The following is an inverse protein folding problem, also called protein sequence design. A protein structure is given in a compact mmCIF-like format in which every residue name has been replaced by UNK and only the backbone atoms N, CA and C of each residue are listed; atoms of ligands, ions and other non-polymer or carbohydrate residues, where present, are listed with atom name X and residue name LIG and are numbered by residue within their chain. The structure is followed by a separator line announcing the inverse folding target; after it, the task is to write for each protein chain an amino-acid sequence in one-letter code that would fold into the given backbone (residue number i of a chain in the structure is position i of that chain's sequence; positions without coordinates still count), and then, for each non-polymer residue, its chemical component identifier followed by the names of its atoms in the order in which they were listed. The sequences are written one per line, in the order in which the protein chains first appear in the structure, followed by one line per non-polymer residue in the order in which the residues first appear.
data_IF_120443313329
#
_entry.id   IF_120443313329
#
_cell.length_a   1.000
_cell.length_b   1.000
_cell.length_c   1.000
_cell.angle_alpha   90.00
_cell.angle_beta   90.00
_cell.angle_gamma   90.00
#
_symmetry.space_group_name_H-M   'P 1'
#
loop_
_entity.id
_entity.type
_entity.pdbx_description
1 polymer ?
#
# COMPACT_ATOMS: atom_id res chain seq x y z
N UNK A 1 -13.65 21.64 6.70
CA UNK A 1 -12.78 21.23 7.85
C UNK A 1 -13.26 19.94 8.36
N UNK A 2 -12.62 18.84 8.20
CA UNK A 2 -13.44 17.08 8.39
C UNK A 2 -13.13 17.50 9.90
N UNK A 3 -13.72 16.59 10.67
CA UNK A 3 -13.25 16.09 12.19
C UNK A 3 -12.15 15.10 12.00
N UNK A 4 -12.26 13.74 11.14
CA UNK A 4 -11.67 12.82 11.20
C UNK A 4 -11.05 12.80 9.37
N UNK A 5 -10.09 11.93 9.38
CA UNK A 5 -10.14 11.74 7.67
C UNK A 5 -9.02 10.14 8.07
N UNK A 6 -9.85 9.58 7.30
CA UNK A 6 -9.24 8.05 7.02
C UNK A 6 -7.58 7.48 6.19
N UNK A 7 -7.21 7.80 6.21
CA UNK A 7 -5.93 7.39 5.28
C UNK A 7 -4.94 5.79 5.51
N UNK A 8 -5.74 4.92 4.58
CA UNK A 8 -5.25 3.52 4.26
C UNK A 8 -4.29 3.51 3.37
N UNK A 9 -3.14 2.96 3.67
CA UNK A 9 -2.25 2.51 2.40
C UNK A 9 -2.89 1.23 2.13
N UNK A 10 -1.94 0.62 0.64
CA UNK A 10 -2.87 -0.68 0.04
C UNK A 10 -2.11 -1.89 0.10
N UNK A 11 -0.07 -1.59 -0.33
CA UNK A 11 0.01 -2.82 -0.68
C UNK A 11 0.81 -3.44 1.08
N UNK A 12 0.04 -4.62 1.54
CA UNK A 12 0.29 -5.76 2.30
C UNK A 12 -0.32 -4.93 3.64
N UNK A 13 -1.47 -3.92 3.10
CA UNK A 13 -2.03 -3.30 4.23
C UNK A 13 -3.94 -3.80 3.73
N UNK A 14 -4.36 -3.18 2.52
CA UNK A 14 -5.66 -3.40 2.52
C UNK A 14 -5.60 -4.87 1.23
N UNK A 15 -4.16 -4.87 0.62
CA UNK A 15 -4.05 -6.15 -0.78
C UNK A 15 -2.58 -6.89 -0.15
N UNK A 16 -3.03 -8.09 -0.26
CA UNK A 16 -1.87 -9.31 -0.56
C UNK A 16 -0.79 -8.77 -1.11
N UNK A 17 -0.28 -7.91 -1.33
CA UNK A 17 0.81 -7.34 -2.64
C UNK A 17 1.82 -9.03 -2.40
N UNK A 18 2.23 -9.36 -1.32
CA UNK A 18 3.58 -9.87 -1.60
C UNK A 18 3.42 -11.63 -2.54
N UNK A 19 1.59 -11.69 -2.37
CA UNK A 19 1.35 -12.86 -3.69
C UNK A 19 0.92 -12.61 -4.54
N UNK A 20 1.33 -11.35 -4.84
CA UNK A 20 1.08 -10.70 -5.90
C UNK A 20 2.44 -10.99 -6.86
N UNK A 21 3.48 -10.15 -5.80
CA UNK A 21 5.06 -10.16 -6.35
C UNK A 21 5.70 -11.69 -6.80
N UNK A 22 4.79 -12.51 -5.83
CA UNK A 22 4.89 -14.33 -5.95
C UNK A 22 4.72 -14.85 -6.93
N UNK A 23 3.31 -14.84 -7.25
CA UNK A 23 2.58 -14.86 -8.28
C UNK A 23 3.12 -14.44 -9.66
N UNK A 24 3.83 -13.05 -9.79
CA UNK A 24 4.97 -12.83 -10.87
C UNK A 24 6.12 -13.41 -10.95
N UNK A 25 6.91 -13.46 -10.02
CA UNK A 25 7.61 -14.42 -10.54
C UNK A 25 7.39 -15.78 -11.00
N UNK A 26 6.62 -16.39 -9.94
CA UNK A 26 6.30 -18.14 -11.02
C UNK A 26 5.94 -18.11 -12.51
N UNK A 27 5.09 -16.33 -12.55
CA UNK A 27 4.72 -16.48 -14.21
C UNK A 27 6.11 -16.82 -15.24
N UNK A 28 6.67 -15.03 -14.51
CA UNK A 28 8.10 -15.02 -15.37
C UNK A 28 8.76 -16.31 -15.48
N UNK A 29 9.39 -16.95 -14.37
CA UNK A 29 9.78 -17.90 -14.73
C UNK A 29 9.52 -19.06 -15.49
N UNK A 30 8.27 -19.31 -15.82
CA UNK A 30 7.35 -20.17 -16.97
C UNK A 30 7.58 -19.40 -18.30
N UNK A 31 7.41 -18.18 -18.19
CA UNK A 31 7.04 -17.68 -19.38
C UNK A 31 8.77 -17.48 -19.86
N UNK A 32 9.73 -17.26 -19.33
CA UNK A 32 11.16 -16.73 -19.66
C UNK A 32 12.56 -17.17 -19.06
N UNK A 33 11.72 -18.00 -18.01
CA UNK A 33 13.30 -19.28 -17.57
C UNK A 33 13.80 -18.78 -16.45
N UNK A 34 14.71 -18.97 -15.31
CA UNK A 34 15.34 -18.70 -14.47
C UNK A 34 16.37 -17.73 -14.73
N UNK A 35 17.35 -17.62 -15.61
CA UNK A 35 17.84 -16.92 -16.10
C UNK A 35 17.61 -15.42 -15.80
N UNK A 36 16.44 -15.59 -16.92
CA UNK A 36 15.67 -14.15 -17.05
C UNK A 36 14.88 -13.80 -16.17
N UNK A 37 14.12 -14.59 -15.40
CA UNK A 37 13.54 -13.86 -14.36
C UNK A 37 14.46 -13.17 -12.92
N UNK A 38 15.65 -13.73 -12.86
CA UNK A 38 16.71 -13.28 -12.02
C UNK A 38 17.42 -12.74 -12.41
N UNK A 39 17.05 -12.10 -13.83
CA UNK A 39 17.85 -11.22 -14.31
C UNK A 39 16.69 -9.90 -13.90
N UNK A 40 15.25 -10.29 -14.65
CA UNK A 40 14.58 -8.98 -14.05
C UNK A 40 14.39 -8.49 -12.72
N UNK A 41 13.86 -9.30 -11.86
CA UNK A 41 14.38 -9.05 -10.22
C UNK A 41 15.48 -8.33 -9.47
N UNK A 42 16.47 -8.41 -10.47
CA UNK A 42 17.68 -8.04 -10.04
C UNK A 42 17.79 -6.29 -10.48
N UNK A 43 17.56 -5.91 -11.81
CA UNK A 43 16.72 -4.75 -12.37
C UNK A 43 16.01 -3.92 -11.51
N UNK A 44 14.85 -4.93 -10.85
CA UNK A 44 13.58 -4.35 -10.02
C UNK A 44 14.37 -3.72 -8.97
N UNK A 45 14.96 -4.35 -8.12
CA UNK A 45 16.14 -4.35 -6.64
C UNK A 45 16.82 -3.40 -6.92
N UNK A 46 17.50 -2.86 -8.73
CA UNK A 46 18.40 -2.03 -8.22
C UNK A 46 17.78 -0.72 -8.54
N UNK A 47 16.14 -0.97 -9.28
CA UNK A 47 15.65 0.34 -9.24
C UNK A 47 14.40 0.57 -8.00
N UNK A 48 14.60 -0.13 -7.27
CA UNK A 48 14.23 0.19 -5.88
C UNK A 48 14.46 0.65 -5.47
N UNK A 49 16.07 0.78 -5.65
CA UNK A 49 17.38 1.39 -4.35
C UNK A 49 17.12 2.41 -4.83
N UNK A 50 17.40 2.85 -6.15
CA UNK A 50 17.38 3.80 -7.03
C UNK A 50 16.25 5.17 -6.59
N UNK A 51 15.20 4.27 -6.99
CA UNK A 51 13.89 5.55 -7.36
C UNK A 51 13.45 5.45 -5.80
N UNK A 52 14.06 4.36 -4.75
CA UNK A 52 12.46 4.88 -3.50
C UNK A 52 11.37 3.95 -3.20
N UNK A 53 11.14 3.70 -4.47
CA UNK A 53 9.64 3.00 -4.69
C UNK A 53 9.93 1.22 -5.53
N UNK A 54 8.82 0.79 -5.48
CA UNK A 54 8.72 -0.75 -6.19
C UNK A 54 8.32 -0.18 -7.78
N UNK A 55 9.16 -0.14 -9.10
CA UNK A 55 8.58 -0.14 -10.36
C UNK A 55 8.63 -1.10 -10.89
N UNK A 56 7.69 -1.70 -11.11
CA UNK A 56 7.43 -3.13 -11.35
C UNK A 56 7.56 -2.83 -13.30
N UNK A 57 7.23 -1.94 -13.84
CA UNK A 57 6.99 -2.01 -15.29
C UNK A 57 8.11 -1.04 -15.20
N UNK A 58 8.72 -0.04 -14.87
CA UNK A 58 9.97 0.24 -15.22
C UNK A 58 10.94 -1.09 -14.97
N UNK A 59 10.99 -1.92 -14.49
CA UNK A 59 11.39 -3.14 -14.39
C UNK A 59 11.53 -3.78 -15.83
N UNK A 60 10.29 -3.76 -16.18
CA UNK A 60 10.14 -4.51 -17.57
C UNK A 60 10.49 -3.88 -18.81
N UNK A 61 10.81 -2.63 -18.63
CA UNK A 61 11.37 -1.44 -19.45
C UNK A 61 12.86 -1.67 -19.31
N UNK A 62 13.29 -1.92 -18.21
CA UNK A 62 15.08 -1.65 -18.66
C UNK A 62 15.45 -3.52 -19.24
N UNK A 63 14.02 -4.48 -18.76
CA UNK A 63 14.45 -5.70 -18.93
C UNK A 63 14.39 -5.89 -19.93
N UNK A 64 13.24 -5.16 -21.05
CA UNK A 64 14.13 -5.08 -22.67
C UNK A 64 14.94 -4.60 -23.53
N UNK A 65 15.36 -3.51 -22.72
CA UNK A 65 16.79 -3.07 -23.19
C UNK A 65 17.85 -4.33 -23.40
N UNK A 66 17.44 -5.01 -22.45
CA UNK A 66 18.72 -5.80 -22.04
C UNK A 66 18.46 -7.61 -23.51
N UNK A 67 16.96 -7.31 -23.23
CA UNK A 67 16.82 -8.67 -23.96
C UNK A 67 15.51 -7.80 -25.06
N UNK A 68 16.29 -7.51 -26.47
CA UNK A 68 15.50 -6.34 -27.37
C UNK A 68 14.74 -7.03 -28.04
N UNK A 69 14.65 -8.21 -28.32
CA UNK A 69 13.75 -9.04 -29.21
C UNK A 69 13.16 -10.34 -28.00
N UNK A 70 12.54 -10.24 -26.91
CA UNK A 70 11.85 -10.91 -25.83
C UNK A 70 10.78 -11.19 -26.38
N UNK A 71 9.65 -11.97 -27.17
CA UNK A 71 8.14 -11.63 -27.77
C UNK A 71 7.63 -11.33 -25.93
N UNK A 72 7.97 -12.13 -25.04
CA UNK A 72 7.46 -12.28 -23.77
C UNK A 72 7.22 -10.92 -23.10
N UNK A 73 7.61 -9.85 -23.07
CA UNK A 73 7.54 -8.61 -22.95
C UNK A 73 6.24 -7.67 -22.65
N UNK A 74 5.33 -8.26 -24.10
CA UNK A 74 3.85 -8.08 -24.19
C UNK A 74 3.03 -9.10 -23.07
N UNK A 75 3.42 -10.31 -22.80
CA UNK A 75 2.82 -11.30 -22.21
C UNK A 75 2.65 -10.74 -20.84
N UNK A 76 4.21 -10.57 -20.34
CA UNK A 76 4.61 -9.78 -18.89
C UNK A 76 3.83 -8.27 -18.33
N UNK A 77 3.55 -7.71 -19.28
CA UNK A 77 3.43 -6.42 -19.67
C UNK A 77 1.24 -6.67 -19.15
N UNK A 78 0.98 -7.63 -20.07
CA UNK A 78 -0.61 -7.78 -20.04
C UNK A 78 -1.19 -8.16 -18.29
N UNK A 79 0.50 -9.73 -17.85
CA UNK A 79 0.06 -10.42 -16.70
C UNK A 79 -0.16 -9.09 -15.54
N UNK A 80 0.75 -8.25 -15.59
CA UNK A 80 1.31 -6.89 -14.64
C UNK A 80 -0.38 -5.85 -14.73
N UNK A 81 -0.59 -5.52 -15.53
CA UNK A 81 -1.69 -4.79 -16.05
C UNK A 81 -3.00 -5.72 -15.60
N UNK A 82 -3.46 -6.34 -15.88
CA UNK A 82 -4.60 -7.43 -15.84
C UNK A 82 -4.74 -8.62 -14.72
N UNK A 83 -3.40 -8.49 -13.61
CA UNK A 83 -3.75 -9.05 -13.07
C UNK A 83 -5.04 -8.98 -12.11
N UNK A 84 -5.73 -10.01 -11.45
CA UNK A 84 -6.78 -10.39 -10.88
C UNK A 84 -6.90 -10.05 -9.45
N UNK A 85 -6.50 -8.69 -8.96
CA UNK A 85 -5.88 -7.72 -7.75
C UNK A 85 -7.37 -7.92 -6.86
N UNK A 86 -8.60 -8.06 -7.09
CA UNK A 86 -9.80 -8.23 -6.05
C UNK A 86 -9.61 -9.74 -5.17
N UNK A 87 -8.80 -10.56 -5.56
CA UNK A 87 -8.43 -11.72 -5.38
C UNK A 87 -7.42 -11.56 -4.47
N UNK A 88 -6.78 -10.75 -4.30
CA UNK A 88 -5.67 -10.24 -3.53
C UNK A 88 -6.17 -9.34 -2.23
N UNK A 89 -7.19 -8.88 -2.09
CA UNK A 89 -7.68 -7.97 -1.14
C UNK A 89 -7.75 -9.04 0.05
N UNK A 90 -6.77 -8.42 1.28
CA UNK A 90 -6.93 -9.37 2.88
C UNK A 90 -8.79 -9.06 3.20
N UNK A 91 -9.05 -10.34 3.86
CA UNK A 91 -10.29 -10.37 4.38
C UNK A 91 -10.93 -9.13 5.52
N UNK A 92 -11.98 -8.50 4.66
CA UNK A 92 -12.68 -7.74 5.32
C UNK A 92 -11.88 -6.58 4.72
N UNK A 93 -11.47 -6.32 4.09
CA UNK A 93 -10.90 -4.69 3.88
C UNK A 93 -11.91 -3.64 3.15
N UNK A 94 -12.32 -4.10 2.41
CA UNK A 94 -13.75 -3.44 1.61
C UNK A 94 -14.65 -3.28 3.11
N UNK A 95 -15.13 -4.18 4.09
CA UNK A 95 -15.68 -3.82 4.88
C UNK A 95 -14.94 -2.70 6.11
N UNK A 96 -14.16 -3.19 6.06
CA UNK A 96 -13.47 -1.88 6.76
C UNK A 96 -13.39 -0.51 6.32
N UNK A 97 -13.30 -0.47 5.19
CA UNK A 97 -13.22 0.89 4.39
C UNK A 97 -14.74 1.18 5.01
N UNK A 98 -15.88 0.56 4.46
CA UNK A 98 -17.50 1.44 4.41
C UNK A 98 -17.31 1.39 6.26
N UNK A 99 -16.91 0.86 6.95
CA UNK A 99 -17.24 1.17 8.60
C UNK A 99 -16.82 2.28 8.89
N UNK A 100 -15.58 2.81 8.52
CA UNK A 100 -14.88 4.46 8.44
C UNK A 100 -15.61 4.79 7.74
N UNK A 101 -16.27 4.78 6.37
CA UNK A 101 -17.00 5.74 5.71
C UNK A 101 -17.76 6.37 6.36
N UNK A 102 -18.92 5.91 7.20
CA UNK A 102 -19.90 6.81 7.57
C UNK A 102 -19.44 8.14 8.72
N UNK A 103 -18.11 7.81 9.26
CA UNK A 103 -17.32 8.69 10.39
C UNK A 103 -16.75 9.95 9.60
N UNK A 104 -16.35 9.67 8.00
CA UNK A 104 -15.11 10.77 7.75
C UNK A 104 -14.80 10.73 6.33
N UNK A 105 -13.92 10.94 5.55
CA UNK A 105 -13.73 10.75 4.02
C UNK A 105 -12.45 9.77 4.60
N UNK A 106 -12.74 8.71 3.93
CA UNK A 106 -11.49 7.55 3.88
C UNK A 106 -11.33 7.90 1.89
N UNK A 107 -9.73 7.73 2.56
CA UNK A 107 -8.17 8.05 1.20
C UNK A 107 -7.78 6.84 1.18
N UNK A 108 -7.59 6.53 0.41
CA UNK A 108 -6.02 5.37 0.37
C UNK A 108 -5.39 6.82 0.10
N UNK A 109 -3.85 6.20 0.89
CA UNK A 109 -2.88 7.38 0.72
C UNK A 109 -1.50 5.69 0.48
N UNK A 110 -1.08 6.28 -0.49
CA UNK A 110 0.33 5.17 -1.27
C UNK A 110 1.32 5.31 -1.80
N UNK A 111 2.18 4.74 -2.02
CA UNK A 111 3.30 5.12 -2.65
C UNK A 111 3.18 4.05 -4.24
N UNK A 112 3.78 4.30 -5.07
CA UNK A 112 4.07 4.01 -6.37
C UNK A 112 4.42 4.61 -7.58
N UNK A 113 3.69 4.28 -9.00
CA UNK A 113 3.82 4.47 -10.42
C UNK A 113 2.89 5.24 -10.58
N UNK A 114 2.93 5.90 -11.59
CA UNK A 114 2.14 6.47 -12.07
C UNK A 114 0.63 5.46 -13.06
N UNK A 115 0.95 4.47 -13.42
CA UNK A 115 0.45 3.47 -14.45
C UNK A 115 0.10 1.65 -13.58
N UNK A 116 0.91 1.50 -12.60
CA UNK A 116 0.55 0.14 -12.16
C UNK A 116 -0.12 0.10 -10.73
N UNK A 117 0.39 1.38 -9.87
CA UNK A 117 -0.77 1.57 -8.38
C UNK A 117 -1.84 1.71 -8.95
N UNK A 118 -2.31 2.80 -9.45
CA UNK A 118 -3.78 3.23 -10.39
C UNK A 118 -4.75 2.24 -10.02
N UNK A 119 -4.27 1.20 -11.63
CA UNK A 119 -4.58 -0.07 -11.89
C UNK A 119 -4.79 -0.86 -11.14
N UNK A 120 -4.13 -0.92 -9.95
CA UNK A 120 -4.29 -2.22 -9.00
C UNK A 120 -5.94 -1.40 -7.89
N UNK A 121 -5.41 -0.46 -7.57
CA UNK A 121 -6.51 0.10 -7.16
C UNK A 121 -7.79 -0.14 -7.74
N UNK A 122 -7.93 0.29 -9.00
CA UNK A 122 -8.98 0.24 -9.98
C UNK A 122 -9.87 -1.34 -9.94
N UNK A 123 -8.65 -2.44 -10.65
CA UNK A 123 -8.97 -3.86 -10.64
C UNK A 123 -9.28 -4.51 -8.90
N UNK A 124 -8.87 -3.98 -7.81
CA UNK A 124 -9.33 -4.21 -6.82
C UNK A 124 -10.29 -4.42 -6.35
N UNK A 125 -11.16 -2.99 -6.95
CA UNK A 125 -12.23 -2.36 -5.97
C UNK A 125 -12.05 -1.36 -5.04
N UNK A 126 -10.91 -1.09 -4.74
CA UNK A 126 -10.51 -0.38 -3.86
C UNK A 126 -11.38 1.40 -4.49
N UNK A 127 -11.19 1.20 -5.75
CA UNK A 127 -11.30 2.84 -6.34
C UNK A 127 -12.93 3.07 -5.81
N UNK A 128 -13.88 1.88 -6.07
CA UNK A 128 -15.20 2.58 -5.75
C UNK A 128 -15.57 2.43 -4.57
N UNK A 129 -14.69 1.38 -3.58
CA UNK A 129 -14.80 1.50 -2.36
C UNK A 129 -14.49 2.78 -1.65
N UNK A 130 -14.00 3.60 -1.89
CA UNK A 130 -13.14 4.69 -1.57
C UNK A 130 -13.87 6.13 -2.22
N UNK A 131 -14.79 6.02 -3.07
CA UNK A 131 -15.45 7.18 -4.35
C UNK A 131 -14.45 8.08 -4.43
N UNK A 132 -13.32 7.09 -4.98
CA UNK A 132 -12.22 8.06 -6.19
C UNK A 132 -11.19 8.52 -5.23
N UNK A 133 -11.66 8.60 -4.04
CA UNK A 133 -10.78 9.49 -2.76
C UNK A 133 -9.16 8.67 -2.26
N UNK A 134 -8.14 8.83 -3.69
CA UNK A 134 -6.94 8.05 -3.65
C UNK A 134 -6.01 9.20 -3.78
N UNK A 135 -5.05 9.18 -3.22
CA UNK A 135 -3.69 9.68 -2.86
C UNK A 135 -2.44 9.00 -3.62
N UNK A 136 -1.93 9.25 -4.82
CA UNK A 136 -0.43 8.33 -5.08
C UNK A 136 0.49 9.38 -5.40
N UNK A 137 1.61 8.78 -4.46
CA UNK A 137 2.63 9.81 -4.37
C UNK A 137 4.30 8.98 -4.38
N UNK A 138 5.30 9.42 -4.88
CA UNK A 138 6.39 8.27 -4.75
C UNK A 138 7.39 8.46 -3.32
N UNK A 139 6.83 9.45 -2.06
CA UNK A 139 7.37 9.05 -0.85
C UNK A 139 6.33 9.99 -0.22
N UNK A 140 5.21 9.33 0.09
CA UNK A 140 3.76 9.93 0.93
C UNK A 140 3.99 10.54 2.31
N UNK A 141 5.24 10.17 2.80
CA UNK A 141 5.41 10.79 4.41
C UNK A 141 6.05 12.19 4.21
N UNK A 142 6.30 12.46 2.76
CA UNK A 142 7.06 13.67 2.51
C UNK A 142 5.65 14.35 1.72
N UNK A 143 4.60 14.30 1.80
CA UNK A 143 3.79 14.97 1.29
C UNK A 143 2.47 15.46 1.66
N UNK A 144 2.73 15.45 3.01
CA UNK A 144 1.85 15.61 4.54
C UNK A 144 0.95 17.36 4.07
N UNK A 145 1.48 18.45 3.39
CA UNK A 145 1.19 19.72 2.89
C UNK A 145 -0.12 19.62 2.04
N UNK A 146 0.10 18.51 1.11
CA UNK A 146 -0.87 18.55 0.13
C UNK A 146 -1.78 17.49 0.17
N UNK A 147 -1.97 16.32 1.17
CA UNK A 147 -2.57 15.84 1.77
C UNK A 147 -3.26 16.83 2.95
N UNK A 148 -2.79 17.75 3.63
CA UNK A 148 -3.91 18.49 4.64
C UNK A 148 -4.54 19.48 3.66
N UNK A 149 -3.86 20.08 2.58
CA UNK A 149 -4.80 20.73 1.36
C UNK A 149 -6.04 20.22 0.76
N UNK A 150 -5.66 18.61 0.55
CA UNK A 150 -6.90 18.29 -0.28
C UNK A 150 -7.85 17.68 1.07
N UNK A 151 -7.51 17.05 2.10
CA UNK A 151 -8.28 16.81 2.97
C UNK A 151 -8.01 17.32 4.36
N UNK A 152 -8.10 18.42 4.70
CA UNK A 152 -8.13 19.87 6.00
C UNK A 152 -8.78 18.64 6.73
N UNK A 153 -8.40 18.20 7.77
CA UNK A 153 -9.02 17.81 9.11
C UNK A 153 -8.43 18.04 10.30
N UNK A 154 -8.70 18.08 11.54
CA UNK A 154 -8.80 18.22 12.95
C UNK A 154 -7.68 17.15 13.35
N UNK A 155 -8.11 15.75 12.94
CA UNK A 155 -6.89 14.71 13.23
C UNK A 155 -7.36 13.36 12.20
N UNK A 156 -6.53 13.00 11.96
CA UNK A 156 -5.92 12.00 10.73
C UNK A 156 -5.93 10.76 11.35
N UNK A 157 -5.97 9.77 10.75
CA UNK A 157 -6.42 8.15 11.11
C UNK A 157 -5.29 8.01 9.86
N UNK A 158 -4.12 6.66 10.18
CA UNK A 158 -3.11 6.36 9.43
C UNK A 158 -2.94 4.74 9.54
N UNK A 159 -3.21 4.06 8.70
CA UNK A 159 -3.32 2.72 8.41
C UNK A 159 -2.43 2.28 7.62
N UNK A 160 -1.17 1.20 7.70
CA UNK A 160 0.16 1.03 7.09
C UNK A 160 0.64 -0.14 7.77
N UNK A 161 1.22 -0.90 7.27
CA UNK A 161 2.03 -1.97 7.29
C UNK A 161 3.60 -1.84 8.19
N UNK A 162 4.07 -0.35 7.67
CA UNK A 162 5.50 0.29 7.72
C UNK A 162 5.78 0.72 8.93
N UNK A 163 5.92 0.54 9.62
CA UNK A 163 6.34 1.34 11.02
C UNK A 163 7.40 2.86 10.72
N UNK A 164 7.86 2.44 9.48
CA UNK A 164 8.66 3.82 8.99
C UNK A 164 7.94 4.45 8.43
N UNK A 165 7.32 4.50 7.53
CA UNK A 165 5.96 4.91 7.48
C UNK A 165 5.02 6.13 8.64
N UNK A 166 4.57 5.23 9.54
CA UNK A 166 3.44 5.62 10.35
C UNK A 166 4.86 6.76 11.75
N UNK A 167 6.13 6.15 11.74
CA UNK A 167 6.80 6.49 13.00
C UNK A 167 7.28 8.23 11.81
N UNK A 168 7.41 8.44 10.78
CA UNK A 168 7.82 9.70 10.18
C UNK A 168 6.82 10.68 9.62
N UNK A 169 5.44 10.04 9.99
CA UNK A 169 4.33 11.13 9.92
C UNK A 169 3.50 10.92 11.39
N UNK A 170 4.01 10.48 12.14
CA UNK A 170 3.89 10.83 13.60
C UNK A 170 4.62 12.18 14.39
N UNK A 171 6.04 11.94 13.81
CA UNK A 171 6.85 12.98 13.89
C UNK A 171 6.57 14.30 13.91
N UNK A 172 5.60 14.27 12.72
CA UNK A 172 5.68 15.58 11.79
C UNK A 172 4.24 16.01 12.40
N UNK A 173 2.81 14.95 12.57
CA UNK A 173 1.52 15.65 12.80
C UNK A 173 1.28 15.08 14.43
N UNK A 174 2.23 14.67 15.08
CA UNK A 174 2.21 14.37 16.54
C UNK A 174 0.84 14.09 16.88
N UNK A 175 0.21 14.69 17.71
CA UNK A 175 -1.21 14.35 18.34
C UNK A 175 -2.09 14.45 17.51
N UNK A 176 -1.77 15.10 15.84
CA UNK A 176 -3.20 15.41 14.67
C UNK A 176 -2.79 14.13 14.04
N UNK A 177 -2.48 13.27 14.41
CA UNK A 177 -2.72 11.35 13.65
C UNK A 177 -2.64 10.56 15.20
N UNK A 178 -3.38 8.91 14.70
CA UNK A 178 -3.03 8.65 15.52
C UNK A 178 -2.57 6.95 14.35
N UNK A 179 -1.78 6.87 14.91
CA UNK A 179 -1.60 5.83 14.01
C UNK A 179 -1.55 4.01 14.29
N UNK A 180 -2.10 3.35 13.16
CA UNK A 180 -2.38 1.89 13.27
C UNK A 180 -1.47 1.15 12.23
N UNK A 181 -0.95 -0.02 13.26
CA UNK A 181 0.18 -0.48 12.28
C UNK A 181 -0.61 -1.90 11.79
N UNK A 182 -1.01 -2.26 10.99
CA UNK A 182 -1.43 -3.28 10.65
C UNK A 182 -0.35 -4.48 10.44
N UNK A 183 -0.13 -5.41 10.97
CA UNK A 183 0.84 -6.99 11.31
C UNK A 183 0.25 -7.87 10.27
N UNK A 184 0.46 -7.03 8.91
CA UNK A 184 0.38 -7.73 7.89
C UNK A 184 1.69 -7.64 6.98
N UNK A 185 1.88 -9.23 5.78
CA UNK A 185 2.82 -8.57 5.23
C UNK A 185 4.32 -8.84 5.60
N UNK A 186 5.58 -9.05 4.64
CA UNK A 186 6.33 -9.49 5.32
C UNK A 186 7.23 -8.01 6.05
N UNK A 187 7.28 -6.81 5.45
CA UNK A 187 7.48 -5.60 6.43
C UNK A 187 6.88 -6.00 7.53
N UNK A 188 6.08 -6.26 8.06
CA UNK A 188 5.50 -5.97 9.56
C UNK A 188 6.14 -7.41 10.19
N UNK A 189 6.83 -8.28 9.47
CA UNK A 189 7.21 -9.37 10.41
C UNK A 189 8.87 -9.37 10.03
N UNK A 190 9.45 -8.30 9.56
CA UNK A 190 10.78 -7.69 10.48
C UNK A 190 11.09 -7.11 11.27
N UNK A 191 11.19 -8.13 12.35
CA UNK A 191 11.40 -7.40 13.76
C UNK A 191 12.89 -6.66 13.73
N UNK A 192 13.66 -7.07 12.96
CA UNK A 192 15.00 -6.35 13.10
C UNK A 192 14.36 -4.55 12.06
N UNK A 193 13.98 -4.44 11.23
CA UNK A 193 13.25 -3.59 10.60
C UNK A 193 12.42 -2.68 11.83
N UNK A 194 11.35 -3.29 12.32
CA UNK A 194 10.36 -2.65 12.98
C UNK A 194 11.04 -2.22 14.12
N UNK A 195 11.94 -2.84 14.71
CA UNK A 195 12.90 -2.30 15.59
C UNK A 195 13.77 -0.50 15.75
N UNK A 196 14.09 -0.37 15.00
CA UNK A 196 14.26 1.07 14.30
C UNK A 196 13.46 2.08 14.47
N UNK A 197 12.22 1.76 14.53
CA UNK A 197 11.43 2.98 14.85
C UNK A 197 10.26 3.07 15.55
N UNK A 198 9.89 4.21 16.18
CA UNK A 198 8.60 4.53 16.99
C UNK A 198 7.92 3.11 17.05
N UNK A 199 7.16 2.72 18.18
CA UNK A 199 5.70 2.05 17.91
C UNK A 199 4.85 2.93 17.66
N UNK A 200 4.06 1.99 16.87
CA UNK A 200 2.52 3.06 16.07
C UNK A 200 1.88 3.25 17.39
N UNK A 201 0.54 4.14 17.73
CA UNK A 201 -0.30 4.24 19.02
C UNK A 201 -1.53 3.11 19.04
N UNK A 202 -1.66 2.20 18.15
CA UNK A 202 -2.29 1.51 17.50
C UNK A 202 -1.59 0.13 17.45
N UNK A 203 -1.71 -1.45 17.42
CA UNK A 203 -1.34 -2.77 16.32
C UNK A 203 -2.34 -3.04 16.54
N UNK A 204 -2.44 -3.72 15.45
CA UNK A 204 -3.93 -5.26 14.68
C UNK A 204 -2.97 -6.03 14.06
N UNK A 205 -3.80 -7.19 14.48
CA UNK A 205 -2.95 -8.39 13.96
C UNK A 205 -3.36 -8.60 11.74
N UNK A 206 -4.63 -7.90 11.86
CA UNK A 206 -5.21 -7.87 10.91
C UNK A 206 -6.00 -6.88 10.40
N UNK A 207 -5.87 -6.59 9.12
CA UNK A 207 -7.01 -5.53 8.68
C UNK A 207 -8.66 -5.73 9.24
N UNK A 208 -9.18 -6.27 9.22
CA UNK A 208 -10.39 -6.93 9.53
C UNK A 208 -10.59 -6.84 11.42
N UNK A 209 -9.57 -6.85 11.95
CA UNK A 209 -9.65 -6.42 13.39
C UNK A 209 -10.30 -5.22 13.91
N UNK A 210 -9.88 -4.12 12.74
CA UNK A 210 -10.44 -2.53 12.68
C UNK A 210 -12.27 -2.63 12.94
N UNK A 211 -12.68 -3.85 12.55
CA UNK A 211 -14.27 -3.69 12.29
C UNK A 211 -14.35 -3.70 13.96
N UNK A 212 -14.07 -4.07 15.37
CA UNK A 212 -13.84 -4.40 16.49
C UNK A 212 -13.93 -2.65 17.43
N UNK A 213 -13.34 -1.66 16.05
CA UNK A 213 -13.11 -0.48 16.73
C UNK A 213 -13.62 1.09 16.35
N UNK A 214 -13.81 2.12 17.07
CA UNK A 214 -14.73 3.02 16.74
C UNK A 214 -13.40 4.01 16.90
N UNK A 215 -13.56 5.27 16.17
CA UNK A 215 -12.98 6.65 15.92
C UNK A 215 -13.48 7.02 17.42
N UNK A 216 -12.23 7.84 18.23
CA UNK A 216 -12.96 8.72 19.05
C UNK A 216 -12.05 10.27 18.86
N UNK A 217 -12.20 11.28 19.52
CA UNK A 217 -11.68 12.57 19.52
C UNK A 217 -10.53 12.28 20.03
N UNK A 218 -9.79 11.36 20.27
CA UNK A 218 -8.40 11.17 20.80
C UNK A 218 -7.75 9.55 20.67
N UNK A 219 -7.92 8.86 19.21
CA UNK A 219 -7.88 8.04 18.83
C UNK A 219 -8.74 6.96 18.55
N UNK A 220 -8.51 5.41 18.23
CA UNK A 220 -9.39 4.19 18.30
C UNK A 220 -9.26 3.66 19.83
N UNK A 221 -10.88 3.19 19.74
CA UNK A 221 -11.45 2.58 21.29
C UNK A 221 -12.15 1.24 20.72
N UNK A 222 -11.73 0.14 21.04
CA UNK A 222 -12.27 -0.99 20.92
C UNK A 222 -14.11 -1.00 21.50
N UNK A 223 -14.92 -1.41 20.52
CA UNK A 223 -16.50 -1.03 20.83
C UNK A 223 -16.61 -1.92 21.74
N UNK A 224 -17.71 -1.42 22.97
CA UNK A 224 -17.97 -1.75 24.53
C UNK A 224 -18.96 -3.14 23.62
N UNK A 225 -19.46 -4.37 24.31
CA UNK A 225 -19.84 -5.29 23.70
C UNK A 225 -21.75 -5.26 24.30
#
# INVERSE_FOLDING_TARGET
MHESVFLFDVDNTLLDHDRVSAALRKFLVTEVGEERTSRYWKIFEDLRKELGYADYLGALQHYRVDFPYDSHVLTVSTFLINYPFANRLFPNSLDVLDHFRGRGPVVILTDGDAVFQPRKIERSGLYEAVDGNILIYVHKEQELADIERRYPAKHYFLFDDKLRILSAIKEQWTERVTTVFVRQGHYAFDEAECAKYQAADIAVETIGDLLKYEPTRNGLKIKAD
#
